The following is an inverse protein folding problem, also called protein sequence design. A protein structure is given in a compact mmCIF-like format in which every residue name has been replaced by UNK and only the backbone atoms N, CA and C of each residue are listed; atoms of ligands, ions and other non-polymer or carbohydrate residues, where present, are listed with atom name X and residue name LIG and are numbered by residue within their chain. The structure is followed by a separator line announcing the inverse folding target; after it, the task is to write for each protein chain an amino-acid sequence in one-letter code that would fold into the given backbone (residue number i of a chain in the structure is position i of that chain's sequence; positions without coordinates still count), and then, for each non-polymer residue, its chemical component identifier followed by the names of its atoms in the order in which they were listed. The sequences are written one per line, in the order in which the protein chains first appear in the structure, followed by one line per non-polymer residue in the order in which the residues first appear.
data_IF_000568004091
#
_entry.id   IF_000568004091
#
_cell.length_a   1.000
_cell.length_b   1.000
_cell.length_c   1.000
_cell.angle_alpha   90.00
_cell.angle_beta   90.00
_cell.angle_gamma   90.00
#
_symmetry.space_group_name_H-M   'P 1'
#
loop_
_entity.id
_entity.type
_entity.pdbx_description
1 polymer ?
#
# COMPACT_ATOMS: atom_id res chain seq x y z
N UNK A 1 7.00 -6.42 -13.47
CA UNK A 1 5.94 -6.74 -12.89
C UNK A 1 4.55 -6.51 -13.33
N UNK A 2 3.29 -6.77 -13.29
CA UNK A 2 1.82 -6.50 -13.76
C UNK A 2 1.21 -5.95 -12.50
N UNK A 3 0.09 -5.06 -12.82
CA UNK A 3 0.24 -5.15 -11.77
C UNK A 3 -1.10 -5.73 -11.06
N UNK A 4 -1.36 -5.78 -9.99
CA UNK A 4 -2.33 -6.57 -9.88
C UNK A 4 -3.35 -5.56 -9.43
N UNK A 5 -4.34 -5.53 -10.23
CA UNK A 5 -5.91 -4.61 -9.46
C UNK A 5 -6.96 -5.44 -9.26
N UNK A 6 -7.60 -4.75 -7.87
CA UNK A 6 -8.66 -5.57 -7.18
C UNK A 6 -9.78 -4.44 -6.99
N UNK A 7 -11.20 -5.29 -6.46
CA UNK A 7 -12.22 -4.17 -6.25
C UNK A 7 -11.87 -3.59 -4.46
N UNK A 8 -11.73 -4.58 -4.04
CA UNK A 8 -11.10 -4.20 -2.75
C UNK A 8 -10.30 -4.24 -2.04
N UNK A 9 -9.58 -4.12 -0.65
CA UNK A 9 -8.75 -4.48 0.35
C UNK A 9 -8.44 -5.97 0.12
N UNK A 10 -7.23 -6.51 -0.41
CA UNK A 10 -7.23 -8.31 -0.49
C UNK A 10 -6.98 -8.55 1.13
N UNK A 11 -7.35 -10.00 1.55
CA UNK A 11 -6.95 -10.04 3.32
C UNK A 11 -5.66 -10.42 3.04
N UNK A 12 -4.46 -10.79 2.01
CA UNK A 12 -3.39 -11.23 2.45
C UNK A 12 -3.06 -11.40 1.25
N UNK A 13 -1.34 -11.10 0.85
CA UNK A 13 -0.84 -11.29 -0.36
C UNK A 13 -0.63 -12.27 -1.25
N UNK A 14 -1.54 -12.64 -2.20
CA UNK A 14 -0.99 -13.93 -3.08
C UNK A 14 0.39 -14.36 -3.26
N UNK A 15 1.24 -13.45 -3.19
CA UNK A 15 2.19 -14.32 -3.39
C UNK A 15 3.49 -14.47 -2.35
N UNK A 16 2.97 -13.85 -1.24
CA UNK A 16 4.19 -14.38 -0.25
C UNK A 16 2.87 -14.37 1.10
N UNK A 17 2.10 -14.22 1.26
CA UNK A 17 1.10 -14.15 2.32
C UNK A 17 1.05 -13.72 2.89
N UNK A 18 1.81 -12.74 2.96
CA UNK A 18 2.11 -11.20 4.29
C UNK A 18 0.48 -10.46 4.23
N UNK A 19 0.87 -9.48 5.15
CA UNK A 19 -0.08 -8.65 5.57
C UNK A 19 -0.46 -7.42 4.49
N UNK A 20 -1.29 -7.13 4.44
CA UNK A 20 -2.09 -6.15 3.20
C UNK A 20 -2.02 -5.15 3.87
N UNK A 21 -1.49 -3.64 3.83
CA UNK A 21 -1.79 -2.50 4.34
C UNK A 21 -1.66 -1.42 3.29
N UNK A 22 -2.49 -0.38 3.82
CA UNK A 22 -3.19 0.88 2.92
C UNK A 22 -2.09 1.47 2.66
N UNK A 23 -2.22 2.07 1.49
CA UNK A 23 -0.57 3.11 1.08
C UNK A 23 -1.09 5.00 1.52
N UNK A 24 -0.33 5.30 2.43
CA UNK A 24 -0.98 6.59 2.33
C UNK A 24 -0.12 7.70 1.76
N UNK A 25 -0.73 8.50 1.03
CA UNK A 25 0.18 10.19 -0.11
C UNK A 25 0.18 11.27 1.22
N UNK A 26 1.05 11.93 0.72
CA UNK A 26 0.99 13.36 1.17
C UNK A 26 2.02 13.53 2.55
N UNK A 27 2.18 13.94 2.84
CA UNK A 27 2.94 14.68 4.17
C UNK A 27 2.79 14.02 5.21
N UNK A 28 3.39 13.06 5.68
CA UNK A 28 2.83 11.76 7.01
C UNK A 28 3.01 12.69 8.42
N UNK A 29 2.38 12.77 9.28
CA UNK A 29 2.49 13.05 10.53
C UNK A 29 2.75 12.08 11.29
N UNK A 30 3.22 12.73 12.55
CA UNK A 30 4.41 12.04 13.47
C UNK A 30 3.01 10.70 13.51
N UNK A 31 1.86 10.28 13.83
CA UNK A 31 1.19 9.33 14.11
C UNK A 31 1.01 8.36 12.49
N UNK A 32 1.69 8.97 11.45
CA UNK A 32 1.44 8.06 10.42
C UNK A 32 2.59 7.20 10.15
N UNK A 33 4.02 8.36 10.40
CA UNK A 33 5.15 7.65 10.74
C UNK A 33 5.54 6.53 11.73
N UNK A 34 4.51 6.55 12.77
CA UNK A 34 4.65 5.24 14.06
C UNK A 34 4.44 4.74 13.18
N UNK A 35 2.55 4.46 12.86
CA UNK A 35 1.85 3.25 11.53
C UNK A 35 3.13 2.68 10.62
N UNK A 36 3.79 3.06 10.21
CA UNK A 36 4.71 3.15 9.29
C UNK A 36 5.48 2.03 9.81
N UNK A 37 6.38 2.27 11.10
CA UNK A 37 7.28 1.53 11.73
C UNK A 37 6.49 0.59 12.29
N UNK A 38 5.74 0.56 12.54
CA UNK A 38 4.69 -0.90 12.78
C UNK A 38 4.60 -1.51 11.78
N UNK A 39 4.35 -1.68 10.45
CA UNK A 39 3.67 -1.76 9.18
C UNK A 39 2.88 -2.33 9.10
N UNK A 40 1.82 -1.07 9.76
CA UNK A 40 0.50 -1.11 9.43
C UNK A 40 -0.03 -0.41 8.42
N UNK A 41 0.95 0.96 7.61
CA UNK A 41 0.54 1.76 6.70
C UNK A 41 1.74 1.56 5.63
N UNK A 42 1.97 1.61 4.38
CA UNK A 42 2.90 2.08 3.75
C UNK A 42 2.88 4.14 3.25
N UNK A 43 4.03 4.60 3.42
CA UNK A 43 4.16 5.67 3.13
C UNK A 43 4.57 5.73 1.58
N UNK A 44 3.92 6.05 0.49
CA UNK A 44 3.74 6.56 -0.94
C UNK A 44 4.21 7.40 -1.33
N UNK A 45 4.70 8.32 -0.37
CA UNK A 45 5.38 9.74 -0.98
C UNK A 45 4.32 10.85 -1.35
N UNK A 46 4.82 11.86 -1.78
CA UNK A 46 3.93 13.39 -1.80
C UNK A 46 3.83 13.47 -2.99
N UNK A 47 4.27 12.29 -4.51
CA UNK A 47 3.66 12.44 -6.20
C UNK A 47 2.40 11.51 -5.93
N UNK A 48 1.74 12.39 -6.68
CA UNK A 48 0.32 11.45 -6.84
C UNK A 48 0.39 11.48 -8.24
N UNK A 49 0.51 10.38 -8.95
CA UNK A 49 -0.04 10.32 -10.74
C UNK A 49 -1.15 10.26 -10.98
N UNK A 50 -1.79 11.31 -11.91
CA UNK A 50 -3.13 11.22 -12.61
C UNK A 50 -4.06 9.55 -13.10
N UNK A 51 -2.70 8.96 -13.20
CA UNK A 51 -3.73 7.80 -13.58
C UNK A 51 -3.71 6.50 -13.05
N UNK A 52 -3.81 7.07 -11.65
CA UNK A 52 -4.72 6.13 -10.68
C UNK A 52 -3.04 5.55 -9.55
N UNK A 53 -2.78 5.39 -8.35
CA UNK A 53 -1.52 5.37 -7.61
C UNK A 53 -1.97 3.84 -6.70
N UNK A 54 -1.07 2.92 -6.47
CA UNK A 54 -1.90 1.72 -5.99
C UNK A 54 -2.24 2.17 -4.10
N UNK A 55 -3.25 1.16 -4.29
CA UNK A 55 -4.61 1.84 -2.87
C UNK A 55 -3.35 0.95 -1.68
N UNK A 56 -3.27 -0.18 -1.74
CA UNK A 56 -2.37 -1.54 -1.32
C UNK A 56 -1.21 -1.88 -1.29
N UNK A 57 -0.41 -2.38 -0.48
CA UNK A 57 0.53 -2.73 -0.53
C UNK A 57 0.85 -3.99 0.50
N UNK A 58 1.74 -4.88 0.09
CA UNK A 58 2.24 -6.09 0.86
C UNK A 58 2.93 -5.31 1.69
N UNK A 59 3.04 -5.70 3.25
CA UNK A 59 4.43 -5.17 4.00
C UNK A 59 5.25 -6.52 3.79
N UNK A 60 4.89 -7.37 3.41
CA UNK A 60 6.32 -8.48 3.18
C UNK A 60 7.37 -8.02 2.29
N UNK A 61 7.08 -8.53 0.72
CA UNK A 61 6.80 -8.51 -0.01
C UNK A 61 6.92 -7.12 -1.40
N UNK A 62 6.21 -6.13 -0.73
CA UNK A 62 5.92 -5.12 -1.35
C UNK A 62 5.09 -4.87 -2.67
N UNK A 63 4.14 -5.98 -2.90
CA UNK A 63 3.75 -6.32 -4.07
C UNK A 63 2.70 -4.83 -3.99
N UNK A 64 2.17 -4.28 -5.18
CA UNK A 64 1.39 -3.26 -4.50
C UNK A 64 -0.01 -3.75 -5.11
N UNK A 65 -0.89 -3.03 -4.93
CA UNK A 65 -2.12 -2.83 -5.32
C UNK A 65 -2.91 -2.15 -5.64
N UNK A 66 -3.88 -1.70 -6.87
CA UNK A 66 -4.46 -0.96 -7.58
C UNK A 66 -6.19 -1.10 -7.58
N UNK A 67 -7.06 -0.41 -6.82
CA UNK A 67 -8.71 -0.44 -6.83
C UNK A 67 -8.71 -0.61 -8.49
N UNK A 68 -9.72 -1.45 -8.33
CA UNK A 68 -10.32 -1.15 -10.09
C UNK A 68 -11.62 0.33 -10.09
#
# INVERSE_FOLDING_TARGET
MKPIIVNRKPCKCPKCGGKIVKIVYGEPGPELFEMADRKEVVLGGCCIHMEGDPQWACCECEQQFWKK
#
